data_IF_391910685515
#
_entry.id   IF_391910685515
#
_cell.length_a   1.000
_cell.length_b   1.000
_cell.length_c   1.000
_cell.angle_alpha   90.00
_cell.angle_beta   90.00
_cell.angle_gamma   90.00
#
_symmetry.space_group_name_H-M   'P 1'
#
loop_
_entity.id
_entity.type
_entity.pdbx_description
1 polymer ?
#
# COMPACT_ATOMS: atom_id res chain seq x y z
N UNK A 1 24.42 50.60 -9.96
CA UNK A 1 23.31 51.18 -9.54
C UNK A 1 22.72 49.94 -8.90
N UNK A 2 23.04 49.87 -7.67
CA UNK A 2 22.51 48.42 -7.08
C UNK A 2 22.08 48.91 -5.20
N UNK A 3 20.71 48.33 -5.85
CA UNK A 3 19.37 48.17 -4.77
C UNK A 3 18.78 47.10 -4.32
N UNK A 4 18.95 46.83 -3.07
CA UNK A 4 19.10 45.31 -2.45
C UNK A 4 17.65 45.72 -1.35
N UNK A 5 16.77 45.11 -1.92
CA UNK A 5 15.03 44.76 -0.79
C UNK A 5 15.34 43.56 0.00
N UNK A 6 16.35 42.98 0.80
CA UNK A 6 14.75 43.55 2.50
C UNK A 6 14.78 42.50 2.99
N UNK A 7 14.84 41.38 3.53
CA UNK A 7 14.30 40.42 4.95
C UNK A 7 13.74 40.13 5.06
N UNK A 8 12.24 39.13 3.73
CA UNK A 8 11.71 38.59 4.10
C UNK A 8 11.53 36.94 4.44
N UNK A 9 11.81 35.63 4.89
CA UNK A 9 11.71 34.47 5.37
C UNK A 9 10.63 34.24 4.91
N UNK A 10 9.73 33.88 3.46
CA UNK A 10 9.15 33.08 3.01
C UNK A 10 9.53 31.70 3.31
N UNK A 11 9.55 31.06 4.66
CA UNK A 11 9.75 29.31 5.01
C UNK A 11 7.77 29.29 4.35
N UNK A 12 8.18 29.04 2.95
CA UNK A 12 7.55 28.13 2.62
C UNK A 12 8.37 26.84 2.92
N UNK A 13 7.66 26.12 3.35
CA UNK A 13 7.71 24.75 4.32
C UNK A 13 7.84 23.66 2.90
N UNK A 14 8.33 23.67 1.36
CA UNK A 14 8.70 22.96 1.15
C UNK A 14 8.83 21.50 1.73
N UNK A 15 7.47 20.46 1.83
CA UNK A 15 7.88 19.11 2.25
C UNK A 15 8.99 19.32 1.66
N UNK A 16 10.41 19.02 2.17
CA UNK A 16 11.61 18.42 1.84
C UNK A 16 11.17 16.75 1.73
N UNK A 17 10.59 16.31 0.73
CA UNK A 17 10.20 15.27 0.31
C UNK A 17 11.46 14.60 -0.21
N UNK A 18 12.43 14.34 0.95
CA UNK A 18 13.27 13.37 0.62
C UNK A 18 13.15 12.44 -0.55
N UNK A 19 13.87 12.42 -1.81
CA UNK A 19 13.61 11.68 -2.96
C UNK A 19 13.94 10.39 -2.48
N UNK A 20 13.15 9.32 -1.76
CA UNK A 20 13.00 8.51 -1.67
C UNK A 20 12.48 8.01 -2.93
N UNK A 21 12.95 7.06 -3.50
CA UNK A 21 12.66 6.50 -4.93
C UNK A 21 11.36 5.65 -4.42
N UNK A 22 9.90 5.85 -4.90
CA UNK A 22 8.49 5.65 -4.35
C UNK A 22 9.13 4.19 -5.04
N UNK A 23 9.56 3.56 -4.23
CA UNK A 23 9.35 1.70 -4.27
C UNK A 23 7.65 1.82 -4.14
N UNK A 24 7.12 1.20 -4.95
CA UNK A 24 5.69 0.77 -5.04
C UNK A 24 5.82 0.06 -3.56
N UNK A 25 5.73 0.11 -2.56
CA UNK A 25 5.85 -0.77 -1.02
C UNK A 25 4.70 -0.43 -0.64
N UNK A 26 3.22 -0.13 -1.00
CA UNK A 26 2.10 -0.17 -0.32
C UNK A 26 1.82 -1.66 0.07
N UNK A 27 0.82 -1.46 1.22
CA UNK A 27 0.13 -3.30 1.82
C UNK A 27 -0.41 -3.62 0.29
N UNK A 28 -1.04 -2.66 -0.56
CA UNK A 28 -2.02 -2.93 -1.56
C UNK A 28 -0.86 -3.88 -2.64
N UNK A 29 -0.06 -3.38 -2.75
CA UNK A 29 0.90 -4.15 -4.00
C UNK A 29 1.36 -5.78 -2.88
N UNK A 30 1.60 -6.09 -2.38
CA UNK A 30 1.70 -7.44 -1.38
C UNK A 30 0.20 -7.72 -1.49
N UNK A 31 -0.78 -7.52 -1.31
CA UNK A 31 -2.24 -7.85 -1.29
C UNK A 31 -2.42 -8.68 -2.60
N UNK A 32 -2.11 -7.58 -3.76
CA UNK A 32 -2.73 -8.22 -4.50
C UNK A 32 -1.63 -8.69 -5.52
N UNK A 33 -0.16 -8.92 -5.45
CA UNK A 33 0.30 -9.93 -5.79
C UNK A 33 0.37 -11.02 -5.03
N UNK A 34 -0.60 -11.40 -3.98
CA UNK A 34 -0.36 -12.05 -3.12
C UNK A 34 -1.61 -13.14 -3.67
N UNK A 35 -2.56 -12.49 -4.53
CA UNK A 35 -3.75 -12.47 -4.41
C UNK A 35 -3.17 -13.62 -6.52
N UNK A 36 -2.88 -12.49 -7.03
CA UNK A 36 -1.95 -13.15 -8.27
C UNK A 36 -1.61 -14.75 -8.11
N UNK A 37 -0.77 -14.56 -6.83
CA UNK A 37 0.50 -15.76 -6.86
C UNK A 37 -0.99 -17.26 -6.46
N UNK A 38 -2.37 -16.57 -5.77
CA UNK A 38 -2.53 -17.79 -5.39
C UNK A 38 -3.46 -18.10 -6.37
N UNK A 39 -3.82 -17.55 -7.43
CA UNK A 39 -5.06 -17.54 -8.56
C UNK A 39 -4.45 -18.63 -9.68
N UNK A 40 -2.93 -18.27 -9.44
CA UNK A 40 -1.97 -18.96 -10.42
C UNK A 40 -1.48 -20.30 -10.06
N UNK A 41 -1.70 -21.04 -9.11
CA UNK A 41 -1.44 -22.13 -8.71
C UNK A 41 -2.30 -22.53 -7.35
N UNK A 42 -3.13 -23.40 -7.33
CA UNK A 42 -4.54 -23.87 -6.20
C UNK A 42 -3.65 -24.73 -5.32
N UNK A 43 -2.31 -24.86 -5.35
CA UNK A 43 -1.95 -25.71 -4.33
C UNK A 43 -1.55 -24.86 -2.91
N UNK A 44 -1.13 -23.68 -3.42
CA UNK A 44 -0.66 -22.37 -3.07
C UNK A 44 -1.28 -21.98 -1.29
N UNK A 45 -0.71 -21.43 -0.40
CA UNK A 45 -1.59 -21.28 1.04
C UNK A 45 -0.68 -20.18 0.96
N UNK A 46 -1.42 -19.26 1.58
CA UNK A 46 -0.96 -17.68 2.33
C UNK A 46 -1.78 -17.63 3.61
N UNK A 47 -0.92 -17.32 5.01
CA UNK A 47 -1.57 -16.66 6.31
C UNK A 47 -1.04 -15.50 6.45
N UNK A 48 -1.88 -14.36 6.72
CA UNK A 48 -1.73 -13.26 6.86
C UNK A 48 -1.92 -12.88 8.47
N UNK A 49 -1.21 -12.04 8.96
CA UNK A 49 -1.13 -11.59 10.43
C UNK A 49 -1.67 -10.42 10.82
N UNK A 50 -1.38 -9.13 10.21
CA UNK A 50 -1.75 -7.69 10.10
C UNK A 50 -3.11 -7.43 10.28
N UNK A 51 -4.10 -7.75 11.10
CA UNK A 51 -5.72 -7.21 10.82
C UNK A 51 -5.78 -5.77 10.39
N UNK A 52 -4.96 -4.83 10.73
CA UNK A 52 -5.36 -3.58 10.75
C UNK A 52 -4.99 -2.96 9.33
N UNK A 53 -4.19 -3.32 8.71
CA UNK A 53 -3.70 -2.86 7.37
C UNK A 53 -4.94 -4.05 6.74
N UNK A 54 -4.77 -4.88 6.88
CA UNK A 54 -6.12 -5.78 5.68
C UNK A 54 -7.20 -4.98 6.21
N UNK A 55 -8.00 -5.28 7.14
CA UNK A 55 -9.16 -4.44 7.05
C UNK A 55 -9.29 -2.64 6.23
N UNK A 56 -8.09 -1.75 6.51
CA UNK A 56 -8.28 -0.60 5.97
C UNK A 56 -7.96 -1.30 4.11
N UNK A 57 -7.56 -1.85 4.10
CA UNK A 57 -7.19 -2.43 2.19
C UNK A 57 -8.57 -3.12 1.56
N UNK A 58 -9.60 -3.86 2.92
CA UNK A 58 -11.07 -4.17 2.35
C UNK A 58 -11.67 -3.20 2.18
N UNK A 59 -11.51 -1.70 2.61
CA UNK A 59 -12.80 -0.85 2.83
C UNK A 59 -12.37 -0.17 1.47
N UNK A 60 -10.93 -0.11 1.12
CA UNK A 60 -10.96 0.93 -0.06
C UNK A 60 -10.61 0.14 -0.79
N UNK A 61 -10.87 -1.10 -1.46
CA UNK A 61 -10.99 -1.98 -2.81
C UNK A 61 -11.61 -2.67 -3.06
N UNK A 62 -12.20 -2.75 -4.34
CA UNK A 62 -13.62 -2.79 -5.52
C UNK A 62 -13.14 -4.51 -5.33
N UNK A 63 -12.08 -5.08 -4.92
CA UNK A 63 -11.45 -6.41 -5.22
C UNK A 63 -12.10 -7.43 -4.35
N UNK A 64 -12.35 -7.07 -3.14
CA UNK A 64 -12.70 -7.73 -2.06
C UNK A 64 -13.59 -9.06 -2.43
N UNK A 65 -14.26 -9.30 -3.60
CA UNK A 65 -14.45 -10.28 -3.54
C UNK A 65 -13.45 -11.55 -4.44
N UNK A 66 -12.88 -10.68 -5.01
CA UNK A 66 -11.70 -11.84 -4.89
C UNK A 66 -10.66 -12.73 -3.89
N UNK A 67 -10.85 -11.59 -2.94
CA UNK A 67 -10.25 -12.05 -1.76
C UNK A 67 -11.00 -13.20 -0.82
N UNK A 68 -12.59 -12.89 -0.94
CA UNK A 68 -13.37 -13.56 0.06
C UNK A 68 -13.72 -15.26 -0.37
N UNK A 69 -13.91 -15.25 -2.36
CA UNK A 69 -13.06 -16.58 -2.36
C UNK A 69 -12.44 -17.13 -2.37
N UNK A 70 -11.15 -16.57 -2.33
CA UNK A 70 -9.60 -17.49 -1.96
C UNK A 70 -9.72 -17.65 -0.47
N UNK A 71 -10.63 -17.15 0.52
CA UNK A 71 -10.67 -17.10 2.19
C UNK A 71 -11.64 -18.39 1.63
N UNK A 72 -13.02 -18.47 1.43
CA UNK A 72 -13.13 -19.49 1.24
C UNK A 72 -13.06 -20.78 0.91
N UNK A 73 -12.12 -20.96 -0.27
CA UNK A 73 -11.32 -21.93 -0.64
C UNK A 73 -10.14 -22.63 0.30
N UNK A 74 -9.84 -22.28 1.37
CA UNK A 74 -9.08 -22.24 2.58
C UNK A 74 -7.63 -21.50 1.77
N UNK A 75 -7.15 -20.94 0.59
CA UNK A 75 -6.11 -20.77 0.50
C UNK A 75 -5.42 -19.29 1.16
N UNK A 76 -6.31 -18.23 1.37
CA UNK A 76 -6.14 -17.81 2.47
C UNK A 76 -6.13 -17.65 4.06
N UNK A 77 -5.53 -18.15 4.65
CA UNK A 77 -5.50 -18.29 6.48
C UNK A 77 -5.76 -16.24 6.80
N UNK A 78 -6.55 -16.09 7.65
CA UNK A 78 -6.54 -15.17 8.65
C UNK A 78 -5.91 -15.52 10.01
N UNK A 79 -4.67 -14.73 10.54
CA UNK A 79 -4.47 -15.52 11.91
C UNK A 79 -5.35 -14.08 13.06
#
# INVERSE_FOLDING_TARGET
MTIWVGSRLLISTTMAVSKNKLTPTGVQYIINTVLDELEKDASRRFAWCETSFLWRWLIDHVETERMKKLVERGRILRI
#
